data_IF_224592791495
#
_entry.id   IF_224592791495
#
_cell.length_a   1.000
_cell.length_b   1.000
_cell.length_c   1.000
_cell.angle_alpha   90.00
_cell.angle_beta   90.00
_cell.angle_gamma   90.00
#
_symmetry.space_group_name_H-M   'P 1'
#
loop_
_entity.id
_entity.type
_entity.pdbx_description
1 polymer ?
#
# COMPACT_ATOMS: atom_id res chain seq x y z
N UNK A 1 -1.19 24.10 53.67
CA UNK A 1 -1.77 24.53 51.92
C UNK A 1 -1.42 23.96 51.10
N UNK A 2 -2.75 23.39 50.59
CA UNK A 2 -2.49 21.82 49.84
C UNK A 2 -2.35 22.13 48.28
N UNK A 3 -1.49 21.55 47.97
CA UNK A 3 -1.23 21.13 46.57
C UNK A 3 -1.67 19.90 45.98
N UNK A 4 -3.18 20.12 45.81
CA UNK A 4 -3.91 19.08 45.06
C UNK A 4 -3.45 18.58 43.69
N UNK A 5 -3.30 17.84 43.51
CA UNK A 5 -2.80 16.79 42.83
C UNK A 5 -4.08 17.13 41.21
N UNK A 6 -3.68 17.63 40.15
CA UNK A 6 -4.32 17.72 39.45
C UNK A 6 -3.69 16.16 37.87
N UNK A 7 -3.78 14.83 38.64
CA UNK A 7 -3.41 14.04 37.52
C UNK A 7 -4.66 13.70 36.79
N UNK A 8 -5.35 14.36 35.73
CA UNK A 8 -5.97 13.84 34.89
C UNK A 8 -5.07 13.60 33.84
N UNK A 9 -4.31 12.90 33.96
CA UNK A 9 -3.35 11.89 33.32
C UNK A 9 -4.70 10.95 31.89
N UNK A 10 -5.16 11.45 31.38
CA UNK A 10 -5.71 11.08 30.51
C UNK A 10 -5.06 9.39 29.71
N UNK A 11 -6.29 8.55 30.07
CA UNK A 11 -5.76 6.94 29.89
C UNK A 11 -5.42 7.09 28.12
N UNK A 12 -4.33 7.14 27.75
CA UNK A 12 -4.06 7.12 26.79
C UNK A 12 -4.44 6.02 26.47
N UNK A 13 -5.61 5.12 26.27
CA UNK A 13 -5.91 3.53 25.51
C UNK A 13 -4.86 3.41 24.90
N UNK A 14 -3.49 2.53 24.74
CA UNK A 14 -2.67 2.31 23.97
C UNK A 14 -3.34 0.71 23.84
N UNK A 15 -3.79 0.82 22.55
CA UNK A 15 -3.99 0.31 21.55
C UNK A 15 -2.82 -1.03 21.29
N UNK A 16 -2.80 -2.15 22.46
CA UNK A 16 -1.84 -2.39 22.13
C UNK A 16 -1.67 -3.55 20.92
N UNK A 17 -0.05 -3.46 20.01
CA UNK A 17 0.06 -4.01 18.86
C UNK A 17 -0.09 -5.35 19.25
N UNK A 18 -0.69 -6.50 18.70
CA UNK A 18 -0.81 -8.05 19.07
C UNK A 18 -0.17 -8.49 18.41
N UNK A 19 0.51 -9.85 18.26
CA UNK A 19 1.50 -10.52 17.38
C UNK A 19 0.65 -10.63 16.11
N UNK A 20 -0.91 -11.17 16.50
CA UNK A 20 -2.06 -11.46 15.26
C UNK A 20 -2.02 -10.23 14.46
N UNK A 21 -1.92 -8.83 14.71
CA UNK A 21 -1.90 -7.61 14.14
C UNK A 21 -1.04 -7.32 13.33
N UNK A 22 0.44 -7.16 14.31
CA UNK A 22 2.17 -7.33 13.53
C UNK A 22 1.83 -8.25 11.94
N UNK A 23 1.62 -9.79 12.30
CA UNK A 23 1.11 -10.34 11.41
C UNK A 23 0.84 -10.37 10.15
N UNK A 24 -0.47 -9.49 10.21
CA UNK A 24 -1.35 -9.19 9.25
C UNK A 24 -0.48 -8.00 8.41
N UNK A 25 -0.07 -6.72 9.25
CA UNK A 25 0.75 -5.53 8.56
C UNK A 25 1.96 -5.98 7.82
N UNK A 26 2.75 -7.17 8.42
CA UNK A 26 3.29 -7.79 7.72
C UNK A 26 2.81 -8.27 6.05
N UNK A 27 2.37 -9.06 6.36
CA UNK A 27 1.23 -9.51 5.13
C UNK A 27 0.70 -8.33 4.29
N UNK A 28 0.15 -7.91 4.87
CA UNK A 28 -0.10 -6.69 4.40
C UNK A 28 0.52 -5.48 3.50
N UNK A 29 1.86 -5.64 3.90
CA UNK A 29 2.84 -4.94 3.20
C UNK A 29 3.51 -5.60 2.26
N UNK A 30 3.55 -6.74 2.19
CA UNK A 30 4.32 -7.38 1.00
C UNK A 30 3.18 -7.60 0.34
N UNK A 31 2.17 -7.96 0.20
CA UNK A 31 1.11 -8.22 -1.01
C UNK A 31 0.74 -6.89 -1.49
N UNK A 32 0.73 -5.37 -0.73
CA UNK A 32 0.37 -4.44 -1.34
C UNK A 32 1.84 -4.23 -2.27
N UNK A 33 3.12 -4.16 -1.67
CA UNK A 33 4.31 -3.81 -2.93
C UNK A 33 3.91 -4.96 -3.89
N UNK A 34 3.84 -5.98 -3.67
CA UNK A 34 4.02 -6.74 -4.90
C UNK A 34 3.07 -5.96 -6.11
N UNK A 35 2.14 -5.31 -6.25
CA UNK A 35 1.28 -4.98 -7.10
C UNK A 35 2.18 -4.71 -8.43
N UNK A 36 3.51 -3.41 -7.43
CA UNK A 36 3.79 -3.09 -8.58
C UNK A 36 4.85 -3.69 -9.36
N UNK A 37 5.25 -5.21 -9.00
CA UNK A 37 6.21 -5.92 -9.57
C UNK A 37 5.45 -7.00 -10.61
N UNK A 38 4.29 -7.21 -10.46
CA UNK A 38 3.54 -8.22 -11.31
C UNK A 38 3.95 -8.18 -12.71
N UNK A 39 3.70 -6.99 -13.03
CA UNK A 39 3.79 -6.61 -14.46
C UNK A 39 5.29 -7.19 -15.03
N UNK A 40 6.29 -7.10 -14.52
CA UNK A 40 7.90 -6.52 -15.11
C UNK A 40 7.69 -7.99 -15.72
N UNK A 41 7.45 -9.83 -14.64
CA UNK A 41 7.86 -10.51 -15.67
C UNK A 41 6.95 -10.91 -16.78
N UNK A 42 5.58 -10.27 -17.09
CA UNK A 42 4.38 -10.75 -18.02
C UNK A 42 4.84 -9.67 -19.27
N UNK A 43 6.14 -8.97 -19.19
CA UNK A 43 5.79 -8.19 -20.00
C UNK A 43 5.97 -8.48 -21.91
N UNK A 44 6.74 -9.70 -21.85
CA UNK A 44 6.62 -10.12 -23.14
C UNK A 44 5.53 -10.66 -24.14
N UNK A 45 5.00 -11.47 -22.52
CA UNK A 45 3.33 -12.66 -22.72
C UNK A 45 2.72 -11.36 -23.14
N UNK A 46 2.55 -10.15 -22.40
CA UNK A 46 1.36 -9.39 -22.64
C UNK A 46 1.78 -8.59 -24.25
N UNK A 47 2.83 -7.95 -24.34
CA UNK A 47 3.57 -7.42 -25.96
C UNK A 47 3.01 -8.53 -26.92
N UNK A 48 2.93 -10.07 -26.98
CA UNK A 48 2.46 -10.81 -28.03
C UNK A 48 1.24 -10.42 -27.98
N UNK A 49 0.23 -10.83 -26.88
CA UNK A 49 -1.09 -11.08 -26.78
C UNK A 49 -1.68 -9.31 -27.52
N UNK A 50 -1.03 -8.45 -27.32
CA UNK A 50 -1.67 -7.16 -27.79
C UNK A 50 -0.61 -6.50 -28.86
N UNK A 51 0.25 -7.64 -29.79
CA UNK A 51 0.90 -7.19 -31.06
C UNK A 51 1.40 -5.56 -31.05
N UNK A 52 2.05 -5.92 -29.76
CA UNK A 52 3.15 -4.77 -29.81
C UNK A 52 4.39 -4.77 -29.69
N UNK A 53 5.44 -3.84 -29.68
CA UNK A 53 6.92 -3.85 -29.82
C UNK A 53 7.37 -3.71 -27.92
N UNK A 54 8.58 -4.50 -27.82
CA UNK A 54 9.26 -4.40 -26.81
C UNK A 54 9.66 -2.99 -26.32
N UNK A 55 9.45 -1.66 -27.13
CA UNK A 55 9.65 -1.02 -26.75
C UNK A 55 8.11 -0.23 -26.43
N UNK A 56 7.15 -0.35 -26.51
CA UNK A 56 5.98 0.31 -26.72
C UNK A 56 5.37 -0.78 -25.05
N UNK A 57 5.37 -1.93 -25.00
CA UNK A 57 5.32 -2.13 -23.28
C UNK A 57 5.72 -1.99 -22.38
N UNK A 58 7.15 -1.91 -22.99
CA UNK A 58 8.36 -1.08 -21.87
C UNK A 58 7.67 -0.22 -21.06
N UNK A 59 7.03 1.15 -21.92
CA UNK A 59 6.73 2.24 -21.45
C UNK A 59 4.92 1.99 -20.01
N UNK A 60 5.07 0.47 -20.44
CA UNK A 60 3.95 0.30 -19.04
C UNK A 60 4.90 0.34 -17.83
N UNK A 61 5.89 -0.22 -17.52
CA UNK A 61 7.15 -0.26 -16.51
C UNK A 61 7.62 1.11 -15.98
N UNK A 62 7.43 1.75 -16.81
CA UNK A 62 7.91 3.61 -16.58
C UNK A 62 6.53 4.08 -16.06
N UNK A 63 5.36 3.81 -16.60
CA UNK A 63 4.12 4.51 -16.23
C UNK A 63 3.74 3.97 -14.71
N UNK A 64 4.23 2.12 -14.36
CA UNK A 64 3.99 2.17 -12.65
C UNK A 64 4.85 3.10 -12.24
N UNK A 65 5.77 3.29 -12.42
CA UNK A 65 7.27 3.96 -11.44
C UNK A 65 6.30 5.35 -11.37
N UNK A 66 6.12 6.10 -12.25
CA UNK A 66 5.70 7.19 -11.95
C UNK A 66 4.61 7.35 -11.40
N UNK A 67 3.69 6.71 -11.59
CA UNK A 67 2.49 6.44 -10.51
C UNK A 67 3.06 6.19 -9.11
N UNK A 68 3.55 5.47 -8.84
CA UNK A 68 4.06 5.58 -7.74
C UNK A 68 4.73 6.43 -7.17
N UNK A 69 5.65 7.18 -7.64
CA UNK A 69 6.54 8.01 -7.26
C UNK A 69 5.22 9.27 -6.96
N UNK A 70 4.27 9.58 -7.24
CA UNK A 70 3.19 10.50 -7.45
C UNK A 70 2.33 10.08 -6.44
N UNK A 71 1.99 8.78 -6.39
CA UNK A 71 1.44 7.93 -5.29
C UNK A 71 2.43 8.47 -3.81
N UNK A 72 3.35 8.40 -3.97
CA UNK A 72 4.18 8.89 -2.67
C UNK A 72 4.24 10.71 -1.92
N UNK A 73 4.09 11.01 -3.04
CA UNK A 73 4.22 12.77 -3.13
C UNK A 73 2.71 13.06 -2.65
N UNK A 74 1.24 12.27 -2.61
CA UNK A 74 0.00 13.06 -2.72
C UNK A 74 -0.26 11.78 -1.22
N UNK A 75 -0.18 10.52 -0.42
CA UNK A 75 -0.59 10.23 -0.17
C UNK A 75 0.10 9.69 1.41
N UNK A 76 1.43 10.12 1.34
CA UNK A 76 2.25 10.13 2.60
C UNK A 76 1.56 11.53 3.45
N UNK A 77 1.60 12.96 2.77
CA UNK A 77 1.43 14.10 3.71
C UNK A 77 -0.44 13.50 4.15
N UNK A 78 -1.13 12.77 3.34
CA UNK A 78 -2.40 12.71 3.39
C UNK A 78 -2.44 11.68 4.78
N UNK A 79 -1.84 10.73 4.94
CA UNK A 79 -1.71 9.85 5.42
C UNK A 79 -1.39 11.13 7.29
N UNK A 80 -1.08 11.60 7.06
CA UNK A 80 -0.71 12.08 8.41
C UNK A 80 -1.48 13.26 8.76
N UNK A 81 -2.26 13.72 8.08
CA UNK A 81 -3.69 14.27 8.39
C UNK A 81 -5.06 13.74 8.47
N UNK A 82 -5.15 12.53 7.95
CA UNK A 82 -6.23 11.61 8.14
C UNK A 82 -6.41 10.28 8.57
N UNK A 83 -7.23 9.78 9.17
CA UNK A 83 -7.24 8.90 9.37
C UNK A 83 -6.97 7.61 8.92
N UNK A 84 -5.44 6.96 8.92
CA UNK A 84 -4.94 5.85 8.54
C UNK A 84 -5.36 4.83 8.14
N UNK A 85 -6.42 4.17 8.83
CA UNK A 85 -7.48 2.89 8.65
C UNK A 85 -8.25 3.32 7.11
N UNK A 86 -8.97 4.55 7.46
CA UNK A 86 -9.59 5.02 6.91
C UNK A 86 -9.34 5.13 5.24
N UNK A 87 -8.28 5.60 4.95
CA UNK A 87 -7.26 6.15 4.25
C UNK A 87 -6.87 4.70 3.30
N UNK A 88 -5.84 3.64 4.47
CA UNK A 88 -5.81 2.28 3.69
C UNK A 88 -6.70 1.58 3.02
N UNK A 89 -8.11 1.87 3.49
CA UNK A 89 -9.38 0.53 3.18
C UNK A 89 -9.68 1.26 1.61
N UNK A 90 -9.63 2.93 1.80
CA UNK A 90 -9.67 3.69 0.51
C UNK A 90 -9.15 3.26 -0.41
N UNK A 91 -7.80 2.85 -0.31
CA UNK A 91 -6.84 3.07 -1.19
C UNK A 91 -6.50 1.44 -1.76
N UNK A 92 -7.12 0.45 -1.10
CA UNK A 92 -7.39 -1.18 -1.57
C UNK A 92 -8.47 -1.32 -2.04
N UNK A 93 -9.35 -0.78 -1.78
CA UNK A 93 -10.71 -0.68 -2.76
C UNK A 93 -10.11 0.24 -4.18
N UNK A 94 -9.39 1.50 -4.19
CA UNK A 94 -9.49 1.74 -5.62
C UNK A 94 -7.56 0.98 -6.35
N UNK A 95 -7.22 0.07 -5.90
CA UNK A 95 -6.53 -0.86 -5.98
C UNK A 95 -7.03 -2.23 -6.49
N UNK A 96 -7.97 -2.67 -5.94
CA UNK A 96 -8.70 -3.99 -6.31
C UNK A 96 -8.91 -3.26 -7.59
N UNK A 97 -10.04 -2.24 -7.49
CA UNK A 97 -10.65 -2.26 -8.93
C UNK A 97 -10.15 -2.06 -10.35
N UNK A 98 -9.06 -0.77 -9.95
CA UNK A 98 -7.72 -1.12 -10.59
C UNK A 98 -6.81 -2.13 -11.75
N UNK A 99 -6.60 -3.40 -10.67
CA UNK A 99 -6.33 -4.37 -10.89
C UNK A 99 -7.73 -5.16 -11.79
N UNK A 100 -8.44 -5.15 -11.46
CA UNK A 100 -9.85 -5.79 -11.98
C UNK A 100 -9.76 -5.38 -13.71
N UNK A 101 -9.79 -4.19 -13.48
CA UNK A 101 -9.30 -3.18 -15.12
C UNK A 101 -8.21 -3.74 -15.72
N UNK A 102 -7.07 -4.20 -14.82
CA UNK A 102 -5.87 -4.34 -15.70
C UNK A 102 -6.14 -5.68 -16.10
N UNK A 103 -6.74 -6.69 -15.53
CA UNK A 103 -7.63 -8.07 -15.95
C UNK A 103 -7.74 -8.29 -16.84
N UNK A 104 -9.22 -7.66 -17.25
CA UNK A 104 -9.87 -7.22 -18.68
C UNK A 104 -9.92 -6.63 -19.59
N UNK A 105 -8.31 -5.92 -19.81
CA UNK A 105 -7.63 -4.94 -20.52
C UNK A 105 -8.03 -5.32 -21.89
N UNK A 106 -7.89 -4.62 -23.02
CA UNK A 106 -8.39 -5.24 -24.09
C UNK A 106 -7.35 -4.51 -24.98
N UNK A 107 -6.54 -3.75 -24.41
CA UNK A 107 -5.36 -2.96 -25.41
C UNK A 107 -4.68 -2.49 -24.62
N UNK A 108 -3.51 -1.98 -24.84
CA UNK A 108 -2.47 -1.16 -23.58
C UNK A 108 -2.59 0.12 -23.64
N UNK A 109 -3.14 1.23 -23.87
CA UNK A 109 -3.98 1.96 -23.16
C UNK A 109 -4.66 1.72 -21.92
N UNK A 110 -5.44 1.12 -22.37
CA UNK A 110 -6.60 0.88 -21.01
C UNK A 110 -5.85 -0.42 -19.89
N UNK A 111 -4.64 -1.13 -20.22
CA UNK A 111 -3.75 -1.63 -19.45
C UNK A 111 -2.62 -0.86 -18.89
N UNK A 112 -2.49 0.44 -19.49
CA UNK A 112 -1.32 1.66 -19.09
C UNK A 112 -1.88 2.22 -17.89
N UNK A 113 -3.10 2.69 -18.18
CA UNK A 113 -3.96 3.46 -17.37
C UNK A 113 -4.45 2.82 -15.85
N UNK A 114 -4.71 1.47 -15.95
CA UNK A 114 -5.03 0.91 -14.89
C UNK A 114 -3.54 0.52 -14.23
N UNK A 115 -2.59 0.29 -15.05
CA UNK A 115 -1.35 0.17 -14.38
C UNK A 115 -1.06 1.46 -13.31
N UNK A 116 -0.90 2.69 -14.13
CA UNK A 116 -1.13 3.70 -13.23
C UNK A 116 -1.67 3.71 -12.30
N UNK A 117 -3.49 3.86 -12.44
CA UNK A 117 -4.33 3.61 -10.80
C UNK A 117 -3.59 2.94 -9.82
N UNK A 118 -3.63 1.65 -10.63
CA UNK A 118 -2.82 1.09 -9.30
C UNK A 118 -1.68 0.66 -8.47
N UNK A 119 -1.08 1.67 -9.20
CA UNK A 119 0.65 2.03 -8.43
C UNK A 119 0.56 3.34 -7.95
N UNK A 120 -0.40 3.93 -8.60
CA UNK A 120 -0.17 5.64 -7.79
C UNK A 120 -0.91 5.23 -6.43
N UNK A 121 -1.96 4.26 -6.32
CA UNK A 121 -2.32 3.83 -5.07
C UNK A 121 -1.77 2.91 -4.18
N UNK A 122 -0.86 1.67 -4.45
CA UNK A 122 -0.10 1.18 -4.03
C UNK A 122 0.63 1.66 -3.01
N UNK A 123 0.68 2.88 -2.07
CA UNK A 123 1.76 3.06 -1.40
C UNK A 123 1.50 2.94 0.15
N UNK A 124 0.16 1.64 -0.18
CA UNK A 124 -0.12 1.39 1.62
C UNK A 124 0.69 1.02 2.46
N UNK A 125 2.00 0.50 2.26
CA UNK A 125 3.47 -0.03 3.17
C UNK A 125 3.65 1.25 3.45
N UNK A 126 4.01 2.40 2.82
CA UNK A 126 4.22 3.33 3.51
C UNK A 126 3.36 4.50 4.66
N UNK A 127 2.01 3.63 4.96
CA UNK A 127 1.02 4.00 5.57
C UNK A 127 1.22 3.11 6.90
N UNK A 128 1.47 1.98 6.46
CA UNK A 128 1.47 0.84 7.44
C UNK A 128 3.07 0.96 8.08
N UNK A 129 4.06 1.69 7.81
CA UNK A 129 5.15 1.81 9.09
C UNK A 129 5.08 2.67 10.06
N UNK A 130 4.34 3.85 9.53
CA UNK A 130 4.50 4.76 11.04
C UNK A 130 3.22 4.36 11.43
N UNK A 131 2.33 3.88 11.06
CA UNK A 131 0.64 2.94 11.87
C UNK A 131 1.43 2.25 12.54
N UNK A 132 2.59 1.27 12.44
CA UNK A 132 3.25 0.72 13.27
C UNK A 132 3.67 0.86 14.14
N UNK A 133 4.47 1.67 14.06
CA UNK A 133 5.44 2.62 15.13
C UNK A 133 4.19 3.68 16.41
N UNK A 134 3.39 3.77 15.83
CA UNK A 134 2.31 4.13 16.71
C UNK A 134 1.97 3.27 17.56
N UNK A 135 1.32 2.06 17.40
CA UNK A 135 0.73 0.91 18.02
C UNK A 135 1.40 0.27 18.58
N UNK A 136 3.13 0.39 18.13
CA UNK A 136 3.77 -0.47 18.98
C UNK A 136 4.53 0.17 20.84
N UNK A 137 4.61 -0.65 21.22
CA UNK A 137 5.06 -0.13 22.72
C UNK A 137 6.85 0.01 22.20
N UNK A 138 7.01 1.29 23.03
CA UNK A 138 8.67 2.31 22.73
C UNK A 138 9.41 1.35 22.52
N UNK A 139 9.65 0.29 23.11
CA UNK A 139 10.74 -0.74 23.34
C UNK A 139 11.15 -1.53 22.51
N UNK A 140 10.07 -1.77 21.59
CA UNK A 140 9.39 -2.91 20.62
C UNK A 140 9.32 -2.15 19.08
N UNK A 141 8.96 -0.62 19.03
CA UNK A 141 9.16 -0.48 17.71
C UNK A 141 9.86 -0.83 16.84
N UNK A 142 10.99 -0.58 16.92
CA UNK A 142 12.43 -1.23 16.16
C UNK A 142 12.04 -2.32 15.68
N UNK A 143 11.93 -3.34 16.34
CA UNK A 143 11.59 -5.05 16.22
C UNK A 143 9.95 -4.56 15.19
N UNK A 144 9.10 -3.75 15.53
CA UNK A 144 7.86 -4.06 14.92
C UNK A 144 7.47 -3.55 13.37
N UNK A 145 8.74 -2.33 13.17
CA UNK A 145 9.00 -2.32 11.75
C UNK A 145 9.60 -2.85 11.32
N UNK A 146 11.10 -3.66 11.95
CA UNK A 146 11.26 -4.87 11.21
C UNK A 146 10.82 -6.12 10.40
N UNK A 147 9.87 -6.66 11.10
CA UNK A 147 8.84 -7.26 10.60
C UNK A 147 8.04 -6.64 9.77
N UNK A 148 7.74 -5.63 9.47
CA UNK A 148 6.51 -5.14 8.61
C UNK A 148 7.50 -4.96 7.40
N UNK A 149 8.49 -4.31 7.48
CA UNK A 149 9.94 -4.27 6.33
C UNK A 149 10.01 -5.76 5.85
N UNK A 150 10.52 -6.45 6.30
CA UNK A 150 10.67 -7.93 6.38
C UNK A 150 9.75 -8.41 5.41
N UNK A 151 8.36 -8.22 5.83
CA UNK A 151 6.99 -8.37 4.77
C UNK A 151 6.96 -8.06 3.29
N UNK A 152 7.53 -6.91 3.56
CA UNK A 152 7.71 -5.42 2.31
C UNK A 152 8.40 -6.52 1.39
N UNK A 153 9.96 -6.47 1.62
CA UNK A 153 10.90 -7.23 1.35
C UNK A 153 10.78 -8.17 0.82
N UNK A 154 10.19 -8.92 1.36
CA UNK A 154 9.92 -10.80 0.50
C UNK A 154 8.55 -10.56 -0.16
N UNK A 155 7.20 -9.48 0.41
CA UNK A 155 7.00 -9.47 -1.04
C UNK A 155 7.17 -9.28 -2.93
N UNK A 156 8.46 -8.13 -2.54
CA UNK A 156 8.68 -7.44 -4.39
C UNK A 156 9.66 -9.26 -4.57
N UNK A 157 10.64 -9.84 -3.95
CA UNK A 157 11.20 -11.44 -3.75
C UNK A 157 9.97 -11.83 -4.47
N UNK A 158 9.04 -12.30 -3.80
CA UNK A 158 8.37 -13.43 -3.87
C UNK A 158 7.05 -12.84 -5.22
N UNK A 159 6.99 -11.54 -5.53
CA UNK A 159 5.83 -10.97 -6.17
C UNK A 159 6.15 -11.35 -7.78
N UNK A 160 7.91 -11.27 -8.25
CA UNK A 160 8.09 -11.91 -9.47
C UNK A 160 8.27 -13.60 -9.79
N UNK A 161 8.18 -14.16 -8.76
CA UNK A 161 8.57 -15.27 -9.26
C UNK A 161 6.84 -15.64 -9.47
N UNK A 162 6.20 -15.36 -8.62
CA UNK A 162 4.63 -15.94 -8.12
C UNK A 162 4.00 -15.58 -9.61
N UNK A 163 4.15 -14.37 -9.73
CA UNK A 163 3.66 -13.10 -11.38
C UNK A 163 3.97 -15.01 -12.34
N UNK A 164 5.15 -14.41 -12.56
CA UNK A 164 5.72 -15.71 -13.67
C UNK A 164 5.62 -17.34 -13.84
N UNK A 165 5.08 -17.73 -12.44
CA UNK A 165 4.62 -18.80 -12.48
C UNK A 165 3.14 -19.00 -12.76
N UNK A 166 2.55 -17.88 -12.69
CA UNK A 166 1.19 -17.86 -12.70
C UNK A 166 0.88 -17.68 -14.07
N UNK A 167 1.39 -16.68 -14.85
CA UNK A 167 1.46 -15.72 -15.91
C UNK A 167 1.68 -16.91 -16.77
N UNK A 168 2.90 -17.39 -16.94
CA UNK A 168 3.57 -18.91 -17.63
C UNK A 168 2.02 -20.13 -17.96
N UNK A 169 1.21 -20.17 -16.63
CA UNK A 169 0.34 -21.16 -16.18
C UNK A 169 -0.78 -21.45 -17.06
N UNK A 170 -1.32 -19.62 -16.25
CA UNK A 170 -2.59 -19.31 -16.59
C UNK A 170 -2.75 -18.51 -17.93
N UNK A 171 -1.99 -17.39 -17.92
CA UNK A 171 -2.00 -16.09 -19.14
C UNK A 171 -1.42 -15.04 -18.29
N UNK A 172 -0.90 -14.24 -18.72
CA UNK A 172 -0.87 -12.66 -17.77
C UNK A 172 -2.11 -12.16 -17.07
N UNK A 173 -3.32 -12.32 -17.42
CA UNK A 173 -4.46 -11.65 -16.62
C UNK A 173 -4.85 -12.66 -15.41
N UNK A 174 -4.16 -13.97 -15.45
CA UNK A 174 -4.36 -14.63 -14.16
C UNK A 174 -3.93 -14.09 -12.65
N UNK A 175 -2.77 -13.56 -13.24
CA UNK A 175 -2.41 -12.33 -11.65
C UNK A 175 -3.14 -11.46 -11.32
N UNK A 176 -3.32 -11.01 -12.16
CA UNK A 176 -4.41 -9.96 -12.06
C UNK A 176 -5.62 -9.84 -11.19
N UNK A 177 -6.21 -11.06 -11.37
CA UNK A 177 -7.15 -11.63 -11.23
C UNK A 177 -7.14 -12.18 -9.19
N UNK A 178 -5.95 -12.98 -9.47
CA UNK A 178 -5.58 -13.11 -7.94
C UNK A 178 -5.21 -11.98 -7.23
N UNK A 179 -4.49 -11.22 -7.66
CA UNK A 179 -3.79 -9.46 -6.88
C UNK A 179 -5.36 -9.07 -6.70
N UNK A 180 -6.41 -8.99 -7.46
CA UNK A 180 -7.59 -8.27 -7.49
C UNK A 180 -8.31 -8.59 -5.51
N UNK A 181 -8.16 -10.48 -5.86
CA UNK A 181 -9.21 -11.08 -4.86
C UNK A 181 -7.95 -11.11 -3.57
N UNK A 182 -6.70 -10.84 -3.45
CA UNK A 182 -6.03 -10.95 -2.37
C UNK A 182 -6.20 -9.53 -1.61
N UNK A 183 -5.96 -8.64 -2.60
CA UNK A 183 -6.66 -6.98 -2.13
C UNK A 183 -7.70 -6.84 -1.58
N UNK A 184 -8.87 -7.49 -2.26
CA UNK A 184 -10.05 -7.47 -1.19
C UNK A 184 -9.98 -8.31 -0.08
N UNK A 185 -9.44 -9.36 -0.01
CA UNK A 185 -9.61 -10.48 1.24
C UNK A 185 -8.66 -9.50 2.60
N UNK A 186 -7.24 -9.07 1.69
CA UNK A 186 -6.87 -8.20 2.70
C UNK A 186 -7.61 -7.14 3.51
N UNK A 187 -8.48 -5.84 1.90
CA UNK A 187 -9.32 -5.09 2.36
C UNK A 187 -10.11 -5.58 4.23
N UNK A 188 -10.90 -6.59 3.82
CA UNK A 188 -11.86 -7.16 4.86
C UNK A 188 -11.16 -7.53 6.07
N UNK A 189 -10.27 -8.13 5.90
CA UNK A 189 -9.04 -8.71 6.90
C UNK A 189 -8.36 -7.28 7.73
N UNK A 190 -8.39 -5.88 7.38
CA UNK A 190 -7.79 -4.83 7.85
C UNK A 190 -8.85 -4.01 8.19
N UNK A 191 -9.89 -3.89 7.47
CA UNK A 191 -11.52 -3.67 8.26
C UNK A 191 -11.74 -3.67 9.40
N UNK A 192 -11.72 -5.46 9.94
CA UNK A 192 -11.92 -6.45 10.69
C UNK A 192 -11.23 -5.92 12.02
N UNK A 193 -9.62 -5.83 11.91
CA UNK A 193 -8.84 -6.18 12.83
C UNK A 193 -7.87 -4.80 13.04
N UNK A 194 -7.93 -4.37 12.32
CA UNK A 194 -7.02 -2.62 12.09
C UNK A 194 -7.98 -1.58 13.21
N UNK A 195 -7.42 -1.46 13.97
CA UNK A 195 -7.78 -0.57 15.23
C UNK A 195 -8.35 1.36 14.44
N UNK A 196 -8.97 1.95 15.35
CA UNK A 196 -8.90 3.38 14.18
C UNK A 196 -7.98 3.95 14.77
N UNK A 197 -6.73 4.41 14.77
CA UNK A 197 -6.23 5.21 15.74
C UNK A 197 -6.38 6.88 14.54
N UNK A 198 -6.76 7.36 15.79
CA UNK A 198 -6.81 9.26 15.11
C UNK A 198 -5.45 9.83 15.12
N UNK A 199 -5.10 10.84 14.20
CA UNK A 199 -3.66 11.81 14.06
C UNK A 199 -3.38 11.67 15.22
N UNK A 200 -2.10 11.68 15.40
CA UNK A 200 -0.93 11.75 15.78
C UNK A 200 -1.33 13.74 17.01
N UNK A 201 -1.69 14.58 15.96
CA UNK A 201 -1.73 15.95 16.42
C UNK A 201 -2.79 16.45 15.34
N UNK A 202 -4.00 17.03 15.69
CA UNK A 202 -4.40 18.16 15.58
C UNK A 202 -4.06 18.82 16.15
N UNK A 203 -3.05 19.50 15.75
CA UNK A 203 -2.74 21.16 15.46
C UNK A 203 -3.01 21.21 14.45
N UNK A 204 -3.81 22.41 13.97
CA UNK A 204 -4.22 23.02 12.71
C UNK A 204 -2.89 23.17 11.69
N UNK A 205 -2.28 22.52 10.88
CA UNK A 205 -1.39 22.63 10.14
C UNK A 205 -2.53 22.08 8.67
N UNK A 206 -2.83 23.08 7.98
CA UNK A 206 -3.56 23.29 7.04
C UNK A 206 -2.26 22.96 5.83
N UNK A 207 -3.00 21.72 5.06
CA UNK A 207 -2.21 21.25 3.97
C UNK A 207 -1.59 22.44 2.81
N UNK A 208 -1.83 23.59 2.94
CA UNK A 208 -1.23 24.19 2.54
C UNK A 208 0.16 24.72 2.97
N UNK A 209 -0.02 25.05 4.42
CA UNK A 209 1.58 25.36 5.18
C UNK A 209 2.63 24.31 5.07
N UNK A 210 2.21 22.78 4.60
CA UNK A 210 2.91 21.64 4.47
C UNK A 210 3.52 22.01 2.66
N UNK A 211 2.74 22.26 2.03
CA UNK A 211 3.38 22.55 1.03
C UNK A 211 4.25 23.63 0.85
N UNK A 212 3.59 24.29 1.09
CA UNK A 212 4.79 26.01 1.72
C UNK A 212 6.11 25.51 2.01
N UNK A 213 6.29 24.25 3.12
CA UNK A 213 7.29 24.28 3.61
C UNK A 213 8.67 23.20 2.95
N UNK A 214 7.89 22.97 1.66
CA UNK A 214 8.60 21.96 1.05
C UNK A 214 9.52 23.13 -0.32
N UNK A 215 9.27 23.90 -0.19
CA UNK A 215 9.31 24.74 -1.15
C UNK A 215 10.56 26.09 -0.66
N UNK A 216 11.28 25.93 0.49
CA UNK A 216 12.30 26.50 1.09
C UNK A 216 13.08 26.23 0.89
#
# INVERSE_FOLDING_TARGET
>A
MTWANNTHLAEKKHTVLTNGLLGLLCVASGLCVANLYYVQPLLADIALDFGVTSREIGRIATVCQIGYGLGLLFFIPLGDIKERKSLILSLLGVVTVALVAAAISTNLVMLGVSCFIFSFTTVIPQLIVPLTAQLADQQKTGQAIGIVMSGLFTGIVLARTVSGMVGGLFGWRSIFWLAAVLMLLLAVALKLFLPEVKPASFEQTSYEQLLKSLGT
#
